data_IF_264436715752
#
_entry.id   IF_264436715752
#
_cell.length_a   1.000
_cell.length_b   1.000
_cell.length_c   1.000
_cell.angle_alpha   90.00
_cell.angle_beta   90.00
_cell.angle_gamma   90.00
#
_symmetry.space_group_name_H-M   'P 1'
#
loop_
_entity.id
_entity.type
_entity.pdbx_description
1 polymer ?
#
# COMPACT_ATOMS: atom_id res chain seq x y z
N UNK A 1 -18.38 14.42 -24.91
CA UNK A 1 -17.62 13.37 -25.36
C UNK A 1 -17.44 12.20 -23.92
N UNK A 2 -17.69 11.01 -23.82
CA UNK A 2 -17.74 9.89 -22.82
C UNK A 2 -16.03 9.79 -22.71
N UNK A 3 -15.32 8.78 -21.52
CA UNK A 3 -13.98 9.20 -21.47
C UNK A 3 -13.81 7.25 -21.78
N UNK A 4 -12.99 7.38 -22.89
CA UNK A 4 -12.94 5.72 -22.56
C UNK A 4 -10.88 5.55 -22.06
N UNK A 5 -11.91 4.18 -21.73
CA UNK A 5 -9.65 3.29 -21.38
C UNK A 5 -9.00 3.89 -22.13
N UNK A 6 -8.09 4.62 -21.96
CA UNK A 6 -7.22 5.47 -22.66
C UNK A 6 -6.46 6.78 -22.72
N UNK A 7 -8.04 7.56 -22.30
CA UNK A 7 -8.00 8.92 -22.11
C UNK A 7 -7.57 9.00 -20.27
N UNK A 8 -6.69 8.41 -20.19
CA UNK A 8 -5.76 8.75 -18.81
C UNK A 8 -5.23 10.33 -19.33
N UNK A 9 -6.42 10.79 -18.08
CA UNK A 9 -6.30 12.20 -17.34
C UNK A 9 -4.50 12.20 -16.85
N UNK A 10 -3.92 12.53 -17.33
CA UNK A 10 -1.89 12.32 -17.63
C UNK A 10 -2.00 13.06 -16.14
N UNK A 11 -1.41 12.23 -15.05
CA UNK A 11 -1.03 13.27 -13.95
C UNK A 11 -0.10 14.23 -13.98
N UNK A 12 -0.02 15.72 -13.65
CA UNK A 12 0.86 16.39 -14.04
C UNK A 12 2.13 16.21 -13.26
N UNK A 13 2.11 15.49 -12.29
CA UNK A 13 3.32 14.93 -11.29
C UNK A 13 4.08 13.41 -11.88
N UNK A 14 5.08 13.89 -11.69
CA UNK A 14 6.29 12.34 -12.03
C UNK A 14 5.91 11.26 -11.12
N UNK A 15 5.56 10.33 -12.03
CA UNK A 15 5.23 8.71 -11.02
C UNK A 15 6.61 8.58 -10.53
N UNK A 16 7.91 9.04 -10.76
CA UNK A 16 9.51 8.65 -10.24
C UNK A 16 9.76 7.27 -10.50
N UNK A 17 10.54 6.99 -9.71
CA UNK A 17 11.28 5.65 -9.79
C UNK A 17 10.28 4.45 -9.24
N UNK A 18 10.21 3.42 -9.76
CA UNK A 18 8.97 2.11 -9.24
C UNK A 18 10.24 1.04 -9.35
N UNK A 19 10.01 0.90 -7.97
CA UNK A 19 10.70 -0.20 -7.36
C UNK A 19 9.48 -1.27 -7.68
N UNK A 20 10.14 -2.50 -7.46
CA UNK A 20 9.49 -3.68 -7.33
C UNK A 20 9.47 -4.25 -5.51
N UNK A 21 8.09 -4.13 -5.34
CA UNK A 21 7.84 -4.74 -3.94
C UNK A 21 8.75 -5.89 -3.56
N UNK A 22 9.84 -5.86 -2.61
CA UNK A 22 10.57 -6.88 -2.00
C UNK A 22 9.22 -7.50 -1.70
N UNK A 23 9.68 -9.08 -2.01
CA UNK A 23 8.87 -10.44 -1.29
C UNK A 23 9.38 -10.84 -0.11
N UNK A 24 8.87 -9.95 0.62
CA UNK A 24 9.67 -9.91 2.23
C UNK A 24 8.09 -10.78 2.64
N UNK A 25 8.48 -12.40 2.20
CA UNK A 25 7.41 -13.34 2.73
C UNK A 25 6.17 -13.35 3.29
N UNK A 26 5.76 -12.39 3.41
CA UNK A 26 4.60 -12.28 4.06
C UNK A 26 3.53 -13.71 3.97
N UNK A 27 3.14 -14.42 5.38
CA UNK A 27 2.81 -15.37 5.37
C UNK A 27 1.91 -15.62 4.99
N UNK A 28 1.34 -14.58 4.57
CA UNK A 28 -0.21 -14.65 3.85
C UNK A 28 -0.04 -13.81 3.03
N UNK A 29 -0.47 -14.81 1.72
CA UNK A 29 -0.30 -14.15 -0.17
C UNK A 29 -1.50 -13.75 0.28
N UNK A 30 -2.44 -12.42 0.41
CA UNK A 30 -3.49 -12.07 -0.10
C UNK A 30 -4.31 -12.67 -1.50
N UNK A 31 -5.39 -13.20 -0.94
CA UNK A 31 -5.99 -13.45 -2.31
C UNK A 31 -7.40 -12.81 -2.09
N UNK A 32 -8.31 -12.37 -3.34
CA UNK A 32 -9.02 -11.71 -4.26
C UNK A 32 -10.47 -12.61 -3.10
N UNK A 33 -11.01 -11.85 -2.18
CA UNK A 33 -12.15 -12.64 -1.48
C UNK A 33 -11.37 -12.35 0.10
N UNK A 34 -10.59 -12.12 0.70
CA UNK A 34 -9.66 -11.97 2.12
C UNK A 34 -10.14 -10.54 2.28
N UNK A 35 -10.37 -10.45 3.60
CA UNK A 35 -10.36 -8.84 3.67
C UNK A 35 -9.32 -8.17 4.09
N UNK A 36 -9.20 -6.93 3.32
CA UNK A 36 -8.08 -6.29 3.77
C UNK A 36 -8.27 -5.75 4.97
N UNK A 37 -7.81 -5.66 5.98
CA UNK A 37 -7.58 -5.34 6.99
C UNK A 37 -6.67 -4.47 7.27
N UNK A 38 -7.24 -2.73 7.35
CA UNK A 38 -6.84 -1.59 7.52
C UNK A 38 -5.59 -1.51 8.70
N UNK A 39 -4.55 -1.20 9.06
CA UNK A 39 -4.10 -0.89 9.94
C UNK A 39 -4.63 0.26 11.28
N UNK A 40 -4.66 0.07 12.40
CA UNK A 40 -5.48 1.60 12.83
C UNK A 40 -4.53 2.32 13.74
N UNK A 41 -3.30 2.49 13.56
CA UNK A 41 -2.50 3.68 14.18
C UNK A 41 -0.94 3.43 12.80
N UNK A 42 -0.09 4.43 13.63
CA UNK A 42 1.39 4.55 13.42
C UNK A 42 1.94 4.53 14.39
N UNK A 43 3.00 3.86 14.48
CA UNK A 43 3.88 3.47 15.81
C UNK A 43 5.32 3.68 15.51
N UNK A 44 5.97 4.37 16.77
CA UNK A 44 7.14 4.41 16.16
C UNK A 44 8.17 3.52 17.21
N UNK A 45 8.72 2.89 16.69
CA UNK A 45 10.52 1.81 17.46
C UNK A 45 10.82 2.71 17.89
N UNK A 46 11.47 2.07 19.09
CA UNK A 46 12.93 2.26 19.81
C UNK A 46 13.61 2.50 18.41
N UNK A 47 13.75 1.84 17.55
CA UNK A 47 14.74 2.16 16.68
C UNK A 47 14.63 3.47 15.46
N UNK A 48 13.63 4.43 15.88
CA UNK A 48 12.84 5.14 14.90
C UNK A 48 12.24 5.01 13.66
N UNK A 49 11.76 3.35 13.48
CA UNK A 49 10.73 3.19 12.32
C UNK A 49 9.86 3.46 12.78
N UNK A 50 8.97 3.90 11.81
CA UNK A 50 7.46 3.63 11.96
C UNK A 50 7.29 1.77 11.45
N UNK A 51 5.80 1.84 12.02
CA UNK A 51 5.33 0.53 11.83
C UNK A 51 3.42 0.71 11.58
N UNK A 52 2.72 0.39 10.77
CA UNK A 52 1.52 0.69 10.72
C UNK A 52 1.16 -0.85 11.73
N UNK A 53 0.59 -0.64 12.20
CA UNK A 53 -0.15 -1.67 13.17
C UNK A 53 -1.30 -1.49 14.14
N UNK A 54 -1.80 -2.56 14.65
CA UNK A 54 -3.50 -2.80 15.18
C UNK A 54 -3.04 -2.63 16.96
N UNK A 55 -3.79 -2.16 17.72
CA UNK A 55 -3.73 -2.10 19.26
C UNK A 55 -4.80 -3.49 19.67
N UNK A 56 -3.59 -4.12 20.54
CA UNK A 56 -4.49 -5.16 21.11
C UNK A 56 -5.22 -4.74 22.53
N UNK A 57 -6.33 -5.77 22.53
CA UNK A 57 -7.18 -5.60 23.72
C UNK A 57 -6.69 -6.45 24.39
#
# INVERSE_FOLDING_TARGET
MPNRPGDVSVSSYPTGDVRKVQDNNSSHFWQKGNPIVEPQGVYQLPSGRLVLSRECF
#
